data_IF_395741171674
#
_entry.id   IF_395741171674
#
_cell.length_a   1.000
_cell.length_b   1.000
_cell.length_c   1.000
_cell.angle_alpha   90.00
_cell.angle_beta   90.00
_cell.angle_gamma   90.00
#
_symmetry.space_group_name_H-M   'P 1'
#
loop_
_entity.id
_entity.type
_entity.pdbx_description
1 polymer ?
#
# COMPACT_ATOMS: atom_id res chain seq x y z
N UNK A 1 -10.78 -15.14 -18.40
CA UNK A 1 -11.31 -14.20 -17.15
C UNK A 1 -11.99 -15.42 -16.34
N UNK A 2 -12.66 -16.45 -16.79
CA UNK A 2 -13.00 -17.87 -15.92
C UNK A 2 -12.24 -18.07 -15.45
N UNK A 3 -10.69 -18.70 -16.08
CA UNK A 3 -9.76 -19.41 -15.34
C UNK A 3 -8.77 -18.38 -14.41
N UNK A 4 -9.04 -17.07 -14.10
CA UNK A 4 -8.79 -16.06 -13.17
C UNK A 4 -9.72 -16.35 -11.86
N UNK A 5 -10.77 -16.00 -12.30
CA UNK A 5 -11.75 -16.07 -11.60
C UNK A 5 -12.16 -17.64 -10.46
N UNK A 6 -11.83 -18.55 -11.15
CA UNK A 6 -11.45 -20.16 -10.47
C UNK A 6 -10.42 -20.17 -9.44
N UNK A 7 -9.42 -19.13 -9.81
CA UNK A 7 -8.17 -19.09 -8.91
C UNK A 7 -7.75 -18.68 -7.78
N UNK A 8 -8.71 -17.21 -7.90
CA UNK A 8 -9.14 -16.63 -6.89
C UNK A 8 -9.71 -17.47 -6.06
N UNK A 9 -11.05 -18.18 -6.47
CA UNK A 9 -11.63 -18.91 -5.41
C UNK A 9 -10.78 -19.64 -4.67
N UNK A 10 -10.34 -20.19 -5.56
CA UNK A 10 -9.33 -21.43 -4.79
C UNK A 10 -8.07 -20.96 -4.23
N UNK A 11 -7.64 -20.02 -4.30
CA UNK A 11 -6.54 -19.21 -3.63
C UNK A 11 -7.64 -18.67 -2.14
N UNK A 12 -8.51 -18.22 -2.23
CA UNK A 12 -9.37 -17.88 -1.19
C UNK A 12 -9.85 -19.16 0.13
N UNK A 13 -9.86 -19.94 -0.96
CA UNK A 13 -10.33 -21.26 0.05
C UNK A 13 -9.18 -21.88 0.55
N UNK A 14 -7.68 -22.15 0.05
CA UNK A 14 -6.59 -22.02 0.65
C UNK A 14 -5.72 -20.76 1.99
N UNK A 15 -6.04 -19.88 1.71
CA UNK A 15 -6.32 -18.94 2.60
C UNK A 15 -7.43 -19.04 4.09
N UNK A 16 -8.54 -19.63 3.92
CA UNK A 16 -9.48 -19.70 4.65
C UNK A 16 -9.15 -21.09 5.54
N UNK A 17 -8.15 -22.09 4.82
CA UNK A 17 -7.62 -23.21 5.61
C UNK A 17 -6.23 -22.83 6.50
N UNK A 18 -5.57 -21.57 5.85
CA UNK A 18 -4.59 -21.27 6.67
C UNK A 18 -4.78 -19.88 7.72
N UNK A 19 -5.85 -19.68 7.64
CA UNK A 19 -7.05 -19.00 8.74
C UNK A 19 -7.70 -19.24 9.44
N UNK A 20 -8.08 -20.90 10.28
CA UNK A 20 -9.51 -21.50 10.35
C UNK A 20 -9.93 -20.30 11.16
N UNK A 21 -11.40 -20.23 11.68
CA UNK A 21 -11.98 -19.18 12.44
C UNK A 21 -12.17 -18.21 12.00
N UNK A 22 -11.59 -17.49 11.17
CA UNK A 22 -11.44 -16.31 10.48
C UNK A 22 -12.13 -15.92 9.68
N UNK A 23 -12.78 -15.22 9.14
CA UNK A 23 -13.38 -14.44 7.65
C UNK A 23 -12.51 -13.83 6.67
N UNK A 24 -12.21 -14.80 5.65
CA UNK A 24 -11.12 -14.06 5.04
C UNK A 24 -11.94 -13.48 3.44
N UNK A 25 -11.90 -12.52 3.34
CA UNK A 25 -12.30 -11.69 2.21
C UNK A 25 -11.27 -11.15 1.16
N UNK A 26 -12.12 -11.46 0.05
CA UNK A 26 -11.19 -10.79 -1.10
C UNK A 26 -11.69 -9.66 -1.47
N UNK A 27 -10.89 -8.43 -1.94
CA UNK A 27 -11.38 -7.46 -2.55
C UNK A 27 -11.00 -7.04 -3.68
N UNK A 28 -11.83 -6.86 -4.83
CA UNK A 28 -11.50 -6.48 -6.76
C UNK A 28 -10.27 -5.12 -6.06
N UNK A 29 -8.92 -5.25 -6.21
CA UNK A 29 -8.13 -4.05 -6.57
C UNK A 29 -8.78 -3.03 -7.82
N UNK A 30 -9.54 -3.70 -8.88
CA UNK A 30 -10.27 -2.65 -9.98
C UNK A 30 -11.55 -2.13 -9.34
N UNK A 31 -12.03 -2.28 -8.83
CA UNK A 31 -12.82 -2.02 -8.15
C UNK A 31 -12.60 -0.52 -7.06
N UNK A 32 -11.82 -1.34 -6.21
CA UNK A 32 -10.77 -0.51 -4.84
C UNK A 32 -10.43 1.12 -5.99
N UNK A 33 -10.03 0.31 -7.31
CA UNK A 33 -9.14 1.56 -8.06
C UNK A 33 -10.00 2.11 -8.33
N UNK A 34 -11.29 1.81 -9.31
CA UNK A 34 -12.06 2.76 -9.59
C UNK A 34 -12.51 3.84 -8.50
N UNK A 35 -13.06 3.26 -7.20
CA UNK A 35 -13.55 3.87 -6.30
C UNK A 35 -12.70 4.85 -5.04
N UNK A 36 -11.42 4.75 -5.69
CA UNK A 36 -10.39 5.61 -5.11
C UNK A 36 -10.29 6.71 -6.34
N UNK A 37 -10.12 6.46 -7.36
CA UNK A 37 -10.20 7.47 -8.62
C UNK A 37 -11.28 8.36 -8.32
N UNK A 38 -12.68 7.66 -8.07
CA UNK A 38 -13.80 8.90 -7.86
C UNK A 38 -14.04 9.72 -6.58
N UNK A 39 -13.28 9.20 -5.64
CA UNK A 39 -13.15 10.13 -4.36
C UNK A 39 -11.90 11.41 -4.19
N UNK A 40 -11.15 10.88 -5.03
CA UNK A 40 -9.81 11.91 -5.35
C UNK A 40 -10.45 13.12 -5.90
N UNK A 41 -11.11 12.39 -7.35
CA UNK A 41 -11.62 13.76 -8.60
C UNK A 41 -12.94 14.23 -7.56
N UNK A 42 -13.69 13.74 -7.02
CA UNK A 42 -14.13 14.25 -5.89
C UNK A 42 -13.88 15.31 -5.07
N UNK A 43 -13.01 14.87 -4.40
CA UNK A 43 -12.23 16.19 -3.56
C UNK A 43 -11.60 17.01 -4.06
N UNK A 44 -11.04 17.04 -5.55
CA UNK A 44 -10.61 18.11 -6.31
C UNK A 44 -11.33 18.82 -7.05
N UNK A 45 -13.22 18.53 -7.21
CA UNK A 45 -14.18 19.39 -7.76
C UNK A 45 -13.65 19.34 -9.49
N UNK A 46 -13.62 17.79 -9.35
CA UNK A 46 -13.01 18.03 -11.00
C UNK A 46 -13.75 16.40 -11.56
N UNK A 47 -14.31 16.49 -12.66
CA UNK A 47 -14.30 15.23 -13.27
C UNK A 47 -14.01 14.60 -13.56
N UNK A 48 -14.32 12.88 -13.79
CA UNK A 48 -13.48 11.65 -13.68
C UNK A 48 -12.85 11.97 -15.40
N UNK A 49 -13.78 12.41 -16.56
CA UNK A 49 -13.71 12.20 -17.62
C UNK A 49 -12.49 13.62 -17.66
N UNK A 50 -11.51 13.42 -19.24
CA UNK A 50 -10.72 14.43 -19.07
C UNK A 50 -11.16 15.76 -19.57
N UNK A 51 -10.60 16.83 -19.23
CA UNK A 51 -11.23 18.15 -19.60
C UNK A 51 -10.52 19.10 -20.65
N UNK A 52 -11.06 19.01 -21.38
CA UNK A 52 -10.83 19.95 -22.72
C UNK A 52 -11.34 21.58 -22.90
N UNK A 53 -10.59 22.59 -22.71
CA UNK A 53 -8.89 22.96 -22.14
C UNK A 53 -9.08 21.95 -20.76
N UNK A 54 -7.80 21.42 -20.28
CA UNK A 54 -7.25 20.74 -19.46
C UNK A 54 -7.49 22.09 -17.93
N UNK A 55 -8.03 21.22 -17.70
CA UNK A 55 -8.39 21.98 -16.06
C UNK A 55 -7.97 21.04 -14.95
N UNK A 56 -6.64 21.15 -14.13
CA UNK A 56 -6.25 20.51 -12.89
C UNK A 56 -6.88 21.02 -11.87
N UNK A 57 -7.75 20.13 -10.49
CA UNK A 57 -7.98 20.57 -9.52
C UNK A 57 -6.60 20.81 -8.73
N UNK A 58 -7.11 21.15 -7.45
CA UNK A 58 -6.12 22.30 -6.73
C UNK A 58 -5.30 21.12 -5.80
N UNK A 59 -5.17 19.88 -5.59
CA UNK A 59 -5.05 19.06 -4.62
C UNK A 59 -4.03 18.50 -5.41
N UNK A 60 -3.05 17.48 -5.06
CA UNK A 60 -2.31 16.66 -5.68
C UNK A 60 -2.63 15.53 -4.95
N UNK A 61 -2.29 14.14 -5.77
CA UNK A 61 -2.98 12.80 -5.88
C UNK A 61 -0.85 12.40 -4.91
N UNK A 62 -1.03 12.01 -4.03
CA UNK A 62 0.32 11.32 -3.59
C UNK A 62 0.03 10.19 -3.42
N UNK A 63 0.04 8.92 -4.30
CA UNK A 63 0.07 7.26 -3.83
C UNK A 63 1.15 6.86 -3.59
N UNK A 64 1.15 5.97 -2.02
CA UNK A 64 2.33 5.69 -1.50
C UNK A 64 2.76 3.96 -1.26
N UNK A 65 1.34 3.66 -1.67
CA UNK A 65 1.43 2.28 -1.91
C UNK A 65 0.95 1.80 -3.03
N UNK A 66 0.37 0.39 -3.12
CA UNK A 66 0.27 -0.28 -4.81
C UNK A 66 -0.27 -0.19 -5.37
N UNK A 67 -1.91 0.55 -4.81
CA UNK A 67 -3.00 0.42 -5.53
C UNK A 67 -3.16 1.52 -6.71
N UNK A 68 -2.64 2.60 -6.94
CA UNK A 68 -2.50 3.41 -7.49
C UNK A 68 -0.90 3.51 -8.26
N UNK A 69 -0.22 2.91 -8.31
CA UNK A 69 1.53 3.24 -8.22
C UNK A 69 1.45 3.09 -10.36
N UNK A 70 2.16 4.20 -10.26
CA UNK A 70 2.43 4.15 -11.94
C UNK A 70 0.86 4.74 -12.65
N UNK A 71 0.14 5.04 -12.13
CA UNK A 71 -2.03 5.39 -12.45
C UNK A 71 -1.86 6.83 -12.79
N UNK A 72 -2.20 7.33 -13.40
CA UNK A 72 -2.86 8.94 -13.19
C UNK A 72 -3.99 8.84 -13.23
N UNK A 73 -3.98 9.98 -11.88
CA UNK A 73 -5.79 10.48 -11.70
C UNK A 73 -5.95 11.22 -12.42
N UNK A 74 -7.24 11.04 -13.42
CA UNK A 74 -7.82 12.17 -14.56
C UNK A 74 -7.80 13.63 -13.77
N UNK A 75 -7.74 14.69 -14.57
CA UNK A 75 -7.57 16.05 -13.59
C UNK A 75 -7.15 16.48 -12.63
N UNK A 76 -6.40 15.50 -11.94
CA UNK A 76 -5.12 15.70 -11.15
C UNK A 76 -3.57 15.52 -11.46
N UNK A 77 -3.00 16.39 -10.72
CA UNK A 77 -1.42 16.25 -10.44
C UNK A 77 -1.79 14.82 -9.65
N UNK A 78 -0.33 13.81 -10.73
CA UNK A 78 -0.46 12.90 -9.67
C UNK A 78 1.12 12.58 -9.55
N UNK A 79 1.65 12.11 -8.41
CA UNK A 79 3.17 12.10 -8.38
C UNK A 79 3.11 10.89 -6.95
N UNK A 80 3.79 9.55 -7.51
CA UNK A 80 4.21 8.53 -6.65
C UNK A 80 5.24 8.44 -5.58
N UNK A 81 5.13 8.39 -4.26
CA UNK A 81 6.01 7.73 -3.47
C UNK A 81 6.80 6.89 -3.36
N UNK A 82 7.54 6.57 -4.12
CA UNK A 82 7.88 5.08 -3.86
C UNK A 82 9.05 4.69 -2.96
N UNK A 83 8.54 3.89 -1.89
CA UNK A 83 8.78 3.45 -0.79
C UNK A 83 8.38 1.89 -0.21
N UNK A 84 9.36 1.17 0.12
CA UNK A 84 9.62 -0.46 0.34
C UNK A 84 9.49 -0.64 2.19
N UNK A 85 9.01 -1.45 2.84
CA UNK A 85 9.01 -2.10 3.81
C UNK A 85 10.22 -2.79 3.79
N UNK A 86 10.91 -2.82 4.25
CA UNK A 86 12.55 -4.03 4.57
C UNK A 86 12.68 -4.22 5.59
N UNK A 87 12.13 -5.40 5.74
CA UNK A 87 12.46 -6.37 7.52
C UNK A 87 14.26 -6.51 7.42
N UNK A 88 14.39 -6.36 8.79
CA UNK A 88 15.77 -7.19 9.02
C UNK A 88 16.00 -8.61 9.10
N UNK A 89 16.79 -8.97 8.92
CA UNK A 89 16.84 -10.55 8.87
C UNK A 89 16.34 -11.07 9.95
N UNK A 90 16.03 -10.82 11.09
CA UNK A 90 15.25 -11.36 12.51
C UNK A 90 13.75 -11.32 11.93
N UNK A 91 13.25 -10.53 10.80
CA UNK A 91 11.83 -10.58 10.36
C UNK A 91 11.12 -9.73 11.64
N UNK A 92 11.68 -9.09 12.68
CA UNK A 92 10.79 -8.58 13.56
C UNK A 92 10.92 -7.08 13.54
N UNK A 93 11.92 -6.86 13.44
CA UNK A 93 12.36 -5.15 12.78
C UNK A 93 12.11 -5.24 11.37
N UNK A 94 12.01 -3.69 11.15
CA UNK A 94 11.96 -3.02 9.85
C UNK A 94 12.17 -1.43 10.00
N UNK A 95 12.66 -0.96 8.33
CA UNK A 95 12.41 0.24 8.12
C UNK A 95 11.90 0.39 7.15
N UNK A 96 11.25 1.61 6.90
CA UNK A 96 10.94 2.53 4.97
C UNK A 96 11.53 2.65 4.61
N UNK A 97 12.20 2.43 3.30
CA UNK A 97 13.01 2.84 2.60
C UNK A 97 12.69 3.31 1.41
N UNK A 98 13.32 3.72 0.27
CA UNK A 98 13.00 4.26 -1.17
C UNK A 98 13.13 2.66 -1.78
N UNK A 99 12.40 3.08 -2.47
CA UNK A 99 11.93 1.35 -3.58
C UNK A 99 13.43 1.63 -4.17
N UNK A 100 14.32 -0.06 -4.51
CA UNK A 100 15.25 0.09 -5.20
C UNK A 100 15.25 0.72 -6.39
N UNK A 101 16.15 1.66 -6.95
CA UNK A 101 16.37 2.34 -7.98
C UNK A 101 15.87 3.92 -8.06
N UNK A 102 15.27 4.19 -6.94
CA UNK A 102 14.53 5.75 -6.77
C UNK A 102 15.30 6.42 -5.90
N UNK A 103 14.86 7.61 -6.16
CA UNK A 103 15.64 8.73 -5.28
C UNK A 103 15.08 8.41 -4.10
N UNK A 104 16.53 8.80 -3.22
CA UNK A 104 16.43 8.98 -1.80
C UNK A 104 14.83 9.87 -1.48
N UNK A 105 14.27 9.22 -0.11
CA UNK A 105 12.64 9.90 0.56
C UNK A 105 12.70 11.88 0.68
N UNK A 106 13.86 11.93 0.65
CA UNK A 106 13.93 13.21 0.46
C UNK A 106 13.65 14.35 -0.64
N UNK A 107 14.18 13.34 -1.47
CA UNK A 107 14.37 13.76 -2.81
C UNK A 107 13.03 13.73 -3.28
N UNK A 108 12.38 12.60 -3.10
CA UNK A 108 11.45 12.49 -3.70
C UNK A 108 9.96 13.04 -2.87
N UNK A 109 10.15 13.83 -2.01
CA UNK A 109 9.60 14.70 -1.08
C UNK A 109 9.48 16.34 -1.93
N UNK A 110 10.80 16.58 -1.76
CA UNK A 110 10.85 17.73 -2.41
C UNK A 110 10.33 18.05 -3.70
N UNK A 111 10.61 16.88 -4.42
CA UNK A 111 9.76 16.83 -5.90
C UNK A 111 8.21 17.14 -5.96
N UNK A 112 7.86 16.77 -4.84
CA UNK A 112 6.58 17.08 -4.24
C UNK A 112 6.52 18.49 -3.96
N UNK A 113 6.77 18.47 -3.17
CA UNK A 113 7.25 20.31 -2.48
C UNK A 113 7.45 21.20 -3.75
N UNK A 114 7.75 20.77 -4.59
CA UNK A 114 7.91 21.67 -6.01
C UNK A 114 6.66 22.07 -6.96
N UNK A 115 5.74 21.27 -6.79
CA UNK A 115 4.19 21.14 -7.03
C UNK A 115 3.33 22.58 -6.80
N UNK A 116 3.74 23.06 -5.41
CA UNK A 116 3.26 23.56 -4.77
C UNK A 116 1.55 23.70 -4.43
N UNK A 117 1.27 22.42 -4.25
CA UNK A 117 -0.10 22.03 -3.66
C UNK A 117 -0.27 21.18 -2.42
N UNK A 118 -1.46 21.26 -1.92
CA UNK A 118 -1.78 20.36 -0.48
C UNK A 118 -2.30 18.83 -1.31
N UNK A 119 -1.39 17.86 -0.50
CA UNK A 119 -1.95 16.41 -0.96
C UNK A 119 -2.35 15.55 -0.41
N UNK A 120 -3.50 14.88 -1.55
CA UNK A 120 -4.61 13.99 -0.93
C UNK A 120 -3.25 12.48 -0.72
N UNK A 121 -2.99 11.90 0.27
CA UNK A 121 -2.17 10.88 0.35
C UNK A 121 -2.88 9.57 -0.24
N UNK A 122 -2.57 8.33 -0.79
CA UNK A 122 -3.52 7.43 -0.93
C UNK A 122 -2.92 6.27 -0.92
N UNK A 123 -3.33 5.12 -0.36
CA UNK A 123 -2.92 3.68 -0.49
C UNK A 123 -4.13 2.49 -0.58
N UNK A 124 -3.63 1.17 -0.46
CA UNK A 124 -4.77 0.16 -0.49
C UNK A 124 -5.09 0.14 0.92
N UNK A 125 -4.58 0.22 2.01
CA UNK A 125 -4.82 -0.27 2.98
C UNK A 125 -4.12 0.58 4.57
N UNK A 126 -5.05 1.35 5.21
CA UNK A 126 -4.38 1.34 6.87
C UNK A 126 -4.45 0.75 7.74
N UNK A 127 -3.43 -0.02 8.60
CA UNK A 127 -3.71 -0.79 9.49
C UNK A 127 -2.90 -0.33 10.51
N UNK A 128 -1.19 -0.80 10.28
CA UNK A 128 -0.51 -0.20 11.21
C UNK A 128 -0.03 1.13 10.91
N UNK A 129 -0.20 1.66 9.97
CA UNK A 129 0.18 2.81 9.39
C UNK A 129 2.03 3.09 9.46
N UNK A 130 2.70 2.10 9.39
CA UNK A 130 4.21 2.16 9.16
C UNK A 130 4.54 3.27 8.00
N UNK A 131 3.79 3.45 7.14
CA UNK A 131 4.57 4.06 6.51
C UNK A 131 4.26 5.73 6.53
N UNK A 132 3.14 5.93 7.17
CA UNK A 132 2.01 6.87 7.57
C UNK A 132 2.73 7.60 8.17
N UNK A 133 3.15 7.07 9.45
CA UNK A 133 4.17 7.32 10.83
C UNK A 133 5.89 8.18 10.23
N UNK A 134 5.99 7.15 9.06
CA UNK A 134 7.47 8.34 8.81
C UNK A 134 7.19 9.50 7.44
N UNK A 135 5.94 9.41 6.85
CA UNK A 135 6.06 10.33 6.24
C UNK A 135 5.42 10.95 6.31
N UNK A 136 4.25 11.39 7.29
CA UNK A 136 3.91 12.86 7.78
C UNK A 136 4.65 13.30 8.76
N UNK A 137 5.02 13.08 9.32
CA UNK A 137 6.54 14.39 9.97
C UNK A 137 7.26 14.77 8.67
N UNK A 138 7.54 13.91 7.94
CA UNK A 138 8.89 14.70 6.84
C UNK A 138 8.14 15.48 6.11
N UNK A 139 6.66 15.15 5.58
CA UNK A 139 5.53 16.09 4.53
C UNK A 139 5.39 17.13 5.13
N UNK A 140 5.17 17.40 7.10
CA UNK A 140 5.41 18.25 7.45
C UNK A 140 6.16 19.36 7.74
N UNK A 141 7.44 18.93 8.02
CA UNK A 141 8.79 19.49 8.26
C UNK A 141 8.87 20.48 6.60
N UNK A 142 8.72 19.86 5.35
CA UNK A 142 9.20 20.16 4.38
C UNK A 142 7.78 21.40 4.22
N UNK A 143 6.75 21.78 5.23
CA UNK A 143 5.98 22.59 4.71
C UNK A 143 4.72 22.13 3.87
N UNK A 144 4.56 21.19 3.75
CA UNK A 144 3.63 20.25 2.29
C UNK A 144 2.50 20.17 2.91
N UNK A 145 1.09 21.18 2.83
CA UNK A 145 -0.04 20.92 3.62
C UNK A 145 -0.73 19.08 3.30
N UNK A 146 -1.11 18.73 4.20
CA UNK A 146 -1.65 16.93 3.85
C UNK A 146 -3.46 17.35 3.98
N UNK A 147 -3.80 17.44 2.69
CA UNK A 147 -5.41 17.54 3.05
C UNK A 147 -6.30 16.53 3.50
N UNK A 148 -5.59 15.87 3.13
CA UNK A 148 -6.56 14.03 3.61
C UNK A 148 -5.45 12.58 2.94
N UNK A 149 -5.37 11.40 3.84
CA UNK A 149 -5.40 10.43 3.67
C UNK A 149 -6.49 9.70 2.74
N UNK A 150 -6.55 8.81 1.20
CA UNK A 150 -7.97 8.42 1.40
C UNK A 150 -7.17 6.95 0.96
N UNK A 151 -7.73 6.05 1.49
CA UNK A 151 -7.09 4.24 1.64
C UNK A 151 -8.91 3.27 1.10
N UNK A 152 -8.47 2.73 0.24
CA UNK A 152 -9.15 0.97 -0.39
C UNK A 152 -9.93 0.77 1.14
N UNK A 153 -9.11 0.22 2.17
CA UNK A 153 -9.27 -0.06 3.55
C UNK A 153 -8.80 0.20 4.99
N UNK A 154 -9.91 0.79 5.85
CA UNK A 154 -9.35 1.21 6.89
C UNK A 154 -9.41 0.69 8.09
N UNK A 155 -8.74 -0.09 9.06
CA UNK A 155 -9.19 -0.85 10.35
C UNK A 155 -9.19 0.12 11.78
N UNK A 156 -9.82 -0.38 12.68
CA UNK A 156 -9.61 0.27 13.46
C UNK A 156 -8.84 0.63 14.22
N UNK A 157 -7.54 -0.17 14.37
CA UNK A 157 -6.36 0.75 14.81
C UNK A 157 -5.81 1.55 14.09
N UNK A 158 -5.58 1.28 12.73
CA UNK A 158 -5.45 2.69 11.93
C UNK A 158 -6.07 3.87 12.32
N UNK A 159 -7.71 3.85 12.30
CA UNK A 159 -8.40 4.37 12.17
C UNK A 159 -8.00 5.19 13.69
N UNK A 160 -7.37 5.10 14.70
CA UNK A 160 -6.61 5.45 16.00
C UNK A 160 -5.67 6.12 15.89
N UNK A 161 -4.50 5.39 14.92
CA UNK A 161 -3.41 5.56 14.87
C UNK A 161 -3.49 7.07 13.52
N UNK A 162 -4.46 7.30 12.71
CA UNK A 162 -4.70 8.63 12.47
C UNK A 162 -5.19 9.38 12.99
N UNK A 163 -6.11 9.08 13.93
CA UNK A 163 -6.11 10.08 15.04
C UNK A 163 -5.16 10.55 15.85
N UNK A 164 -3.87 10.43 16.18
CA UNK A 164 -2.66 10.34 16.62
C UNK A 164 -2.29 11.34 15.83
N UNK A 165 -2.05 10.81 14.63
CA UNK A 165 -1.36 11.82 13.85
C UNK A 165 -2.03 13.29 13.45
N UNK A 166 -3.23 12.84 13.84
CA UNK A 166 -3.88 14.41 13.31
C UNK A 166 -3.94 14.70 11.95
N UNK A 167 -4.23 13.74 11.32
CA UNK A 167 -4.33 13.61 9.40
C UNK A 167 -5.63 12.91 9.67
N UNK A 168 -6.60 13.93 8.88
CA UNK A 168 -7.99 13.04 8.02
C UNK A 168 -8.19 12.10 7.32
N UNK A 169 -8.14 11.20 7.49
CA UNK A 169 -8.86 9.73 6.99
C UNK A 169 -10.14 9.71 6.07
N UNK A 170 -10.27 8.94 5.59
CA UNK A 170 -11.40 8.59 4.94
C UNK A 170 -11.38 7.21 3.54
N UNK A 171 -12.10 6.37 4.12
CA UNK A 171 -12.12 5.05 3.33
C UNK A 171 -13.02 4.41 2.54
N UNK A 172 -12.55 3.43 1.48
CA UNK A 172 -13.99 2.93 0.42
C UNK A 172 -14.31 2.04 1.76
N UNK A 173 -13.50 1.32 1.88
CA UNK A 173 -14.67 0.20 3.16
C UNK A 173 -13.79 0.74 4.51
N UNK A 174 -14.44 0.15 5.55
CA UNK A 174 -14.20 0.28 7.00
C UNK A 174 -14.38 -1.14 7.62
N UNK A 175 -13.51 -1.18 8.21
CA UNK A 175 -13.07 -3.18 8.64
C UNK A 175 -12.61 -3.04 9.90
N UNK A 176 -13.31 -2.59 11.24
CA UNK A 176 -12.69 -2.63 12.67
C UNK A 176 -11.58 -3.40 13.10
N UNK A 177 -11.90 -5.22 12.39
CA UNK A 177 -11.31 -5.84 13.02
C UNK A 177 -10.25 -6.54 11.82
N UNK A 178 -9.55 -5.83 11.21
CA UNK A 178 -8.39 -6.27 10.87
C UNK A 178 -7.41 -7.22 11.15
N UNK A 179 -7.03 -8.53 11.01
CA UNK A 179 -5.78 -9.35 11.59
C UNK A 179 -4.59 -9.30 10.75
N UNK A 180 -5.31 -10.09 9.31
CA UNK A 180 -4.04 -10.03 8.34
C UNK A 180 -4.42 -9.23 6.79
N UNK A 181 -3.44 -8.88 6.40
CA UNK A 181 -3.93 -8.52 4.81
C UNK A 181 -2.65 -9.00 3.95
N UNK A 182 -2.71 -9.57 3.02
CA UNK A 182 -2.31 -9.59 1.64
C UNK A 182 -2.73 -8.74 0.62
N UNK A 183 -1.34 -8.47 -0.31
CA UNK A 183 -1.73 -8.36 -1.50
C UNK A 183 -1.69 -9.51 -2.39
N UNK A 184 -2.22 -9.97 -3.76
CA UNK A 184 -2.56 -11.09 -4.41
C UNK A 184 -1.22 -11.23 -4.89
N UNK A 185 -0.45 -10.36 -5.39
CA UNK A 185 1.15 -10.33 -6.02
C UNK A 185 1.66 -10.74 -5.20
N UNK A 186 1.68 -10.68 -3.81
CA UNK A 186 3.06 -10.85 -2.62
C UNK A 186 2.72 -12.25 -2.05
N UNK A 187 1.72 -12.69 -2.90
CA UNK A 187 1.36 -14.65 -2.72
C UNK A 187 2.10 -14.88 -3.38
N UNK A 188 2.75 -14.84 -4.85
CA UNK A 188 3.12 -15.59 -5.27
C UNK A 188 4.79 -15.39 -5.57
N UNK A 189 5.39 -16.83 -5.55
CA UNK A 189 6.90 -16.84 -5.49
C UNK A 189 7.59 -15.82 -7.38
N UNK A 190 9.12 -15.01 -6.60
CA UNK A 190 9.00 -14.71 -7.94
C UNK A 190 8.44 -13.41 -8.73
N UNK A 191 7.21 -12.85 -7.81
CA UNK A 191 7.00 -11.46 -8.39
C UNK A 191 6.52 -10.77 -7.37
N UNK A 192 6.59 -10.57 -6.18
CA UNK A 192 6.35 -10.38 -4.74
C UNK A 192 6.62 -10.98 -3.56
N UNK A 193 6.05 -10.41 -2.71
CA UNK A 193 6.73 -10.85 -1.21
C UNK A 193 7.34 -9.61 -0.28
N UNK A 194 7.34 -9.61 0.96
CA UNK A 194 7.88 -8.51 1.51
C UNK A 194 9.37 -8.88 1.56
N UNK A 195 10.22 -7.86 1.43
CA UNK A 195 11.60 -7.32 1.55
C UNK A 195 12.16 -7.42 2.40
N UNK A 196 13.40 -8.37 2.42
CA UNK A 196 14.25 -8.88 3.67
C UNK A 196 15.98 -8.47 3.99
N UNK A 197 16.17 -7.33 4.60
CA UNK A 197 17.73 -7.06 4.48
C UNK A 197 18.80 -8.63 3.97
N UNK A 198 19.47 -8.74 3.18
CA UNK A 198 20.80 -9.41 3.31
C UNK A 198 21.77 -9.39 3.15
N UNK A 199 22.75 -8.99 4.13
CA UNK A 199 24.31 -8.46 4.08
C UNK A 199 24.96 -8.77 2.93
N UNK A 200 24.83 -10.18 2.53
CA UNK A 200 25.32 -10.94 1.27
C UNK A 200 25.08 -10.65 -0.14
N UNK A 201 24.10 -9.59 0.16
CA UNK A 201 23.38 -9.54 -1.09
C UNK A 201 23.52 -8.03 -1.65
N UNK A 202 24.56 -7.45 -0.63
CA UNK A 202 24.77 -5.56 -1.56
C UNK A 202 25.60 -5.87 -2.53
N UNK A 203 25.46 -6.33 -3.75
CA UNK A 203 25.67 -6.74 -4.88
C UNK A 203 24.96 -5.83 -6.08
N UNK A 204 25.50 -4.82 -6.42
CA UNK A 204 25.08 -3.64 -7.23
C UNK A 204 24.13 -4.43 -8.46
N UNK A 205 22.73 -4.25 -8.34
CA UNK A 205 22.34 -4.83 -9.88
C UNK A 205 21.38 -6.36 -9.37
N UNK A 206 21.26 -6.78 -7.91
CA UNK A 206 20.78 -7.47 -7.55
C UNK A 206 19.46 -7.53 -8.28
N UNK A 207 18.20 -8.67 -8.39
CA UNK A 207 16.87 -8.32 -8.77
C UNK A 207 16.33 -8.19 -7.50
N UNK A 208 15.39 -7.38 -6.82
CA UNK A 208 14.33 -7.38 -5.64
C UNK A 208 13.88 -8.73 -5.35
N UNK A 209 13.29 -9.33 -6.37
CA UNK A 209 12.67 -10.87 -5.79
C UNK A 209 13.82 -11.87 -5.57
N UNK A 210 14.99 -11.94 -5.05
CA UNK A 210 15.56 -12.33 -4.62
C UNK A 210 15.94 -12.53 -2.94
N UNK A 211 15.93 -11.06 -2.47
CA UNK A 211 15.59 -10.41 -0.99
C UNK A 211 14.50 -10.50 -0.95
N UNK A 212 13.09 -11.27 -1.31
CA UNK A 212 12.06 -11.38 -0.88
C UNK A 212 11.75 -12.42 0.05
N UNK A 213 10.72 -12.79 0.85
CA UNK A 213 10.13 -13.38 1.61
C UNK A 213 8.73 -13.56 1.08
N UNK A 214 7.89 -14.37 1.01
CA UNK A 214 6.65 -14.84 1.04
C UNK A 214 5.78 -14.50 2.33
N UNK A 215 4.93 -13.62 2.58
CA UNK A 215 4.62 -13.46 3.97
C UNK A 215 3.91 -14.09 4.49
N UNK A 216 3.53 -15.18 3.76
CA UNK A 216 2.54 -17.05 4.38
C UNK A 216 3.72 -18.03 4.72
N UNK A 217 5.18 -17.80 4.25
CA UNK A 217 5.69 -19.16 4.29
C UNK A 217 6.45 -18.53 5.63
N UNK A 218 6.30 -17.76 6.73
CA UNK A 218 6.84 -17.78 8.01
C UNK A 218 5.75 -17.14 9.01
N UNK A 219 5.57 -17.83 10.19
CA UNK A 219 4.62 -17.31 11.63
C UNK A 219 4.49 -16.35 11.94
N UNK A 220 6.18 -15.78 11.39
CA UNK A 220 6.32 -14.32 12.45
C UNK A 220 5.74 -13.29 10.74
N UNK A 221 5.70 -12.87 10.18
CA UNK A 221 5.12 -12.42 8.93
C UNK A 221 3.57 -12.46 8.56
N UNK A 222 3.29 -14.16 8.51
CA UNK A 222 1.65 -14.57 8.44
C UNK A 222 0.98 -14.09 9.43
N UNK A 223 1.38 -14.57 10.60
CA UNK A 223 0.76 -14.49 11.80
C UNK A 223 -0.42 -15.83 11.92
N UNK A 224 -0.09 -16.96 11.49
CA UNK A 224 -0.56 -18.14 11.28
C UNK A 224 0.76 -19.49 12.29
N UNK A 225 -0.18 -20.50 12.43
CA UNK A 225 0.29 -21.45 12.94
C UNK A 225 1.42 -22.31 12.43
N UNK A 226 2.92 -22.21 12.51
CA UNK A 226 3.07 -23.79 11.45
C UNK A 226 2.78 -24.76 11.32
N UNK A 227 2.09 -25.35 12.17
CA UNK A 227 0.91 -26.72 11.77
C UNK A 227 -0.07 -25.89 10.10
N UNK A 228 -0.35 -24.95 10.49
CA UNK A 228 -1.34 -24.02 9.31
C UNK A 228 -0.18 -24.25 8.25
N UNK A 229 0.76 -23.96 8.32
CA UNK A 229 1.60 -23.44 6.99
C UNK A 229 2.35 -24.85 7.06
N UNK A 230 2.35 -25.81 7.52
CA UNK A 230 2.64 -26.86 6.67
C UNK A 230 1.63 -27.59 6.10
N UNK A 231 0.44 -27.61 6.59
CA UNK A 231 -0.94 -28.28 5.74
C UNK A 231 -1.40 -27.19 4.59
N UNK A 232 -0.95 -26.24 4.61
CA UNK A 232 -1.04 -24.86 3.54
C UNK A 232 0.18 -25.67 2.26
N UNK A 233 1.09 -25.69 2.71
CA UNK A 233 2.34 -25.98 1.64
C UNK A 233 2.05 -27.31 0.86
N UNK A 234 1.43 -28.20 1.72
CA UNK A 234 1.52 -29.82 1.24
C UNK A 234 0.25 -29.75 -0.60
#
# INVERSE_FOLDING_TARGET
LRAIEKNHKKLQIAMTKLYPGNLVLSLSSGVMHHRLVDRITSLNDVPREPLVPRRLGKNMCVPFGKILRGKVVPNTVTKTLHTDKVYEPDLESYTIEPFPYYSPLNSQIETIRSFDRPVILVDDLVHKADRLQVLVPKLRETGIPIKKVVVGVLSGYGRDLMQQLKVPVESIYSMPNVRQWFVESTLYPFIGGDTVRREEMKVAGLQPSINMILPYATPKLSGCSREALVEFSG
#
